data_IF_125393632672
#
_entry.id   IF_125393632672
#
_cell.length_a   1.000
_cell.length_b   1.000
_cell.length_c   1.000
_cell.angle_alpha   90.00
_cell.angle_beta   90.00
_cell.angle_gamma   90.00
#
_symmetry.space_group_name_H-M   'P 1'
#
loop_
_entity.id
_entity.type
_entity.pdbx_description
1 polymer ?
#
# COMPACT_ATOMS: atom_id res chain seq x y z
N UNK A 1 -43.17 -18.91 42.29
CA UNK A 1 -43.21 -17.96 41.27
C UNK A 1 -41.26 -18.17 41.04
N UNK A 2 -41.26 -19.07 39.59
CA UNK A 2 -40.19 -19.70 39.19
C UNK A 2 -39.24 -18.99 39.07
N UNK A 3 -37.77 -18.86 39.42
CA UNK A 3 -36.77 -18.15 38.44
C UNK A 3 -36.05 -19.04 37.06
N UNK A 4 -36.08 -17.86 36.01
CA UNK A 4 -35.49 -18.69 35.05
C UNK A 4 -34.65 -18.76 34.53
N UNK A 5 -34.87 -20.08 34.10
CA UNK A 5 -33.25 -20.74 33.16
C UNK A 5 -33.24 -19.86 32.51
N UNK A 6 -31.57 -19.52 32.37
CA UNK A 6 -31.11 -18.43 31.29
C UNK A 6 -30.12 -19.77 30.66
N UNK A 7 -30.28 -20.12 29.31
CA UNK A 7 -29.71 -21.15 28.71
C UNK A 7 -28.32 -20.54 27.95
N UNK A 8 -27.62 -21.21 28.33
CA UNK A 8 -25.92 -21.53 28.47
C UNK A 8 -25.25 -21.31 26.55
N UNK A 9 -25.67 -20.58 26.16
CA UNK A 9 -24.92 -19.91 24.92
C UNK A 9 -23.65 -20.18 25.29
N UNK A 10 -22.29 -21.39 25.06
CA UNK A 10 -21.41 -21.09 25.08
C UNK A 10 -20.56 -20.82 23.68
N UNK A 11 -20.06 -19.46 23.89
CA UNK A 11 -19.71 -19.00 22.53
C UNK A 11 -18.38 -20.14 22.50
N UNK A 12 -18.45 -20.95 21.44
CA UNK A 12 -16.99 -21.77 20.86
C UNK A 12 -15.97 -20.95 20.54
N UNK A 13 -14.30 -21.83 21.16
CA UNK A 13 -13.63 -20.70 21.07
C UNK A 13 -13.26 -19.65 19.74
N UNK A 14 -13.34 -18.67 19.53
CA UNK A 14 -12.98 -17.39 18.66
C UNK A 14 -11.69 -17.81 18.28
N UNK A 15 -11.36 -18.14 16.74
CA UNK A 15 -10.43 -18.38 16.11
C UNK A 15 -9.32 -17.37 16.45
N UNK A 16 -8.27 -17.61 16.73
CA UNK A 16 -7.47 -16.09 17.33
C UNK A 16 -7.38 -15.50 15.63
N UNK A 17 -7.07 -14.13 16.38
CA UNK A 17 -7.12 -13.17 15.06
C UNK A 17 -6.20 -13.44 14.48
N UNK A 18 -6.55 -13.65 12.98
CA UNK A 18 -4.89 -14.26 12.52
C UNK A 18 -3.72 -12.66 12.14
N UNK A 19 -2.84 -13.25 12.51
CA UNK A 19 -2.00 -11.78 12.53
C UNK A 19 -2.25 -11.46 11.32
N UNK A 20 -2.75 -10.00 10.79
CA UNK A 20 -2.29 -9.03 9.75
C UNK A 20 -1.14 -8.67 9.06
N UNK A 21 -0.61 -8.51 8.01
CA UNK A 21 0.44 -7.69 7.81
C UNK A 21 -0.10 -6.55 7.77
N UNK A 22 0.85 -5.38 7.30
CA UNK A 22 0.33 -3.53 7.07
C UNK A 22 -0.28 -3.67 5.67
N UNK A 23 -0.26 -4.79 5.47
CA UNK A 23 -1.63 -4.38 3.72
C UNK A 23 -2.83 -5.02 4.33
N UNK A 24 -3.15 -5.81 5.24
CA UNK A 24 -4.27 -6.28 5.57
C UNK A 24 -4.50 -7.93 4.98
N UNK A 25 -3.32 -8.54 4.64
CA UNK A 25 -3.24 -9.68 3.83
C UNK A 25 -3.10 -10.43 5.56
N UNK A 26 -3.34 -11.58 5.51
CA UNK A 26 -2.97 -12.79 6.41
C UNK A 26 -1.95 -13.43 6.33
N UNK A 27 -1.13 -12.98 7.48
CA UNK A 27 0.15 -13.80 7.77
C UNK A 27 0.13 -15.39 7.92
N UNK A 28 0.53 -16.20 6.57
CA UNK A 28 0.70 -17.56 6.90
C UNK A 28 1.44 -18.22 8.16
N UNK A 29 1.23 -18.17 9.11
CA UNK A 29 2.24 -19.19 10.21
C UNK A 29 2.95 -20.20 9.82
N UNK A 30 3.88 -19.73 9.44
CA UNK A 30 4.94 -21.21 9.21
C UNK A 30 5.68 -20.57 10.10
N UNK A 31 5.55 -22.42 10.77
CA UNK A 31 6.27 -22.61 11.60
C UNK A 31 7.84 -22.26 12.71
N UNK A 32 8.34 -21.07 12.18
CA UNK A 32 9.07 -20.42 12.62
C UNK A 32 8.88 -18.92 13.84
N UNK A 33 9.34 -19.40 14.56
CA UNK A 33 8.83 -18.72 15.77
C UNK A 33 8.93 -17.08 15.93
N UNK A 34 8.47 -16.41 16.88
CA UNK A 34 8.92 -15.08 17.06
C UNK A 34 8.42 -13.97 16.60
N UNK A 35 7.36 -13.49 16.38
CA UNK A 35 6.55 -12.17 16.23
C UNK A 35 5.66 -12.43 17.58
N UNK A 36 5.81 -11.86 18.68
CA UNK A 36 5.07 -12.17 19.89
C UNK A 36 3.86 -10.99 19.17
N UNK A 37 3.02 -10.86 19.66
CA UNK A 37 1.32 -10.38 19.96
C UNK A 37 1.82 -8.32 19.54
N UNK A 38 1.34 -8.06 18.28
CA UNK A 38 2.28 -6.64 18.23
C UNK A 38 1.84 -5.54 19.39
N UNK A 39 3.17 -5.47 19.85
CA UNK A 39 2.96 -4.45 20.63
C UNK A 39 3.59 -3.25 19.85
N UNK A 40 2.78 -2.21 20.14
CA UNK A 40 2.58 -1.26 19.10
C UNK A 40 4.53 -0.65 18.93
N UNK A 41 4.69 -0.34 17.20
CA UNK A 41 6.14 0.48 17.02
C UNK A 41 6.65 0.78 17.75
N UNK A 42 7.38 0.80 18.70
CA UNK A 42 8.53 1.30 19.58
C UNK A 42 8.95 2.92 19.24
N UNK A 43 8.33 3.83 19.72
CA UNK A 43 8.68 4.90 19.75
C UNK A 43 10.09 5.28 18.59
N UNK A 44 10.92 4.44 19.22
CA UNK A 44 12.03 4.21 18.12
C UNK A 44 12.27 4.22 17.36
N UNK A 45 11.84 2.95 16.67
CA UNK A 45 11.19 2.50 15.54
C UNK A 45 10.44 3.80 14.71
N UNK A 46 9.37 4.33 15.06
CA UNK A 46 8.64 5.90 14.92
C UNK A 46 9.59 6.64 14.09
N UNK A 47 10.07 7.02 15.21
CA UNK A 47 11.35 7.75 15.08
C UNK A 47 12.22 7.69 14.12
N UNK A 48 13.14 6.37 14.09
CA UNK A 48 13.61 5.89 12.62
C UNK A 48 13.23 6.04 11.16
N UNK A 49 11.71 5.89 11.40
CA UNK A 49 11.04 5.61 9.96
C UNK A 49 11.01 7.36 9.81
N UNK A 50 10.13 8.04 10.62
CA UNK A 50 10.02 9.41 9.79
C UNK A 50 11.57 10.43 9.70
N UNK A 51 12.58 10.03 10.73
CA UNK A 51 13.90 10.48 9.76
C UNK A 51 14.22 9.55 8.27
N UNK A 52 13.50 8.53 8.03
CA UNK A 52 13.69 8.31 6.65
C UNK A 52 12.59 8.93 5.48
N UNK A 53 11.57 9.26 6.08
CA UNK A 53 10.30 10.14 5.47
C UNK A 53 11.10 11.06 4.96
N UNK A 54 11.86 12.03 6.01
CA UNK A 54 12.13 13.32 6.09
C UNK A 54 13.53 13.22 5.02
N UNK A 55 14.17 12.66 4.76
CA UNK A 55 15.15 12.60 4.02
C UNK A 55 14.84 11.89 2.69
N UNK A 56 13.72 11.22 2.37
CA UNK A 56 13.46 11.51 0.94
C UNK A 56 12.55 12.44 0.59
N UNK A 57 11.98 13.02 1.42
CA UNK A 57 10.90 14.29 1.29
C UNK A 57 12.09 15.55 0.87
N UNK A 58 12.72 15.29 1.07
CA UNK A 58 14.13 16.54 0.73
C UNK A 58 14.87 15.92 -0.88
N UNK A 59 14.44 14.33 -1.25
CA UNK A 59 15.11 14.31 -2.51
C UNK A 59 14.33 14.41 -3.52
N UNK A 60 12.99 14.10 -3.51
CA UNK A 60 11.61 14.21 -4.19
C UNK A 60 11.17 15.43 -4.42
N UNK A 61 11.53 16.55 -3.30
CA UNK A 61 10.76 17.69 -3.63
C UNK A 61 9.43 17.67 -3.48
N UNK A 62 8.31 18.93 -3.33
CA UNK A 62 6.94 19.06 -3.30
C UNK A 62 6.58 18.10 -4.35
N UNK A 63 5.84 16.98 -4.95
CA UNK A 63 5.30 16.26 -5.51
C UNK A 63 6.02 15.96 -7.00
N UNK A 64 7.32 15.66 -6.38
CA UNK A 64 8.74 15.28 -7.64
C UNK A 64 9.42 16.02 -7.95
N UNK A 65 9.48 17.41 -7.79
CA UNK A 65 9.93 18.86 -8.42
C UNK A 65 11.40 18.36 -8.63
N UNK A 66 12.05 17.94 -7.40
CA UNK A 66 13.22 18.08 -7.37
C UNK A 66 13.81 16.89 -7.68
N UNK A 67 13.12 15.37 -8.00
CA UNK A 67 13.39 14.29 -8.13
C UNK A 67 14.90 14.00 -9.56
N UNK A 68 14.33 14.55 -10.82
CA UNK A 68 15.30 14.25 -11.75
C UNK A 68 16.29 15.11 -11.79
N UNK A 69 16.74 16.25 -11.13
CA UNK A 69 17.74 16.81 -10.56
C UNK A 69 18.72 15.96 -9.09
N UNK A 70 17.91 15.51 -8.55
CA UNK A 70 18.80 14.98 -7.18
C UNK A 70 19.02 13.43 -8.09
N UNK A 71 18.67 12.76 -8.67
CA UNK A 71 19.14 11.88 -9.41
C UNK A 71 20.12 11.86 -10.25
N UNK A 72 19.92 12.62 -10.71
CA UNK A 72 21.24 13.30 -11.87
C UNK A 72 22.82 13.54 -10.83
N UNK A 73 22.23 14.28 -10.36
CA UNK A 73 23.57 14.70 -8.97
C UNK A 73 23.75 13.38 -7.88
N UNK A 74 22.97 12.39 -7.54
CA UNK A 74 23.49 11.54 -6.71
C UNK A 74 23.00 10.58 -7.01
N UNK A 75 23.49 9.83 -7.94
CA UNK A 75 22.67 8.57 -8.57
C UNK A 75 22.88 7.59 -7.42
N UNK A 76 24.16 7.14 -7.09
CA UNK A 76 24.55 6.44 -6.10
C UNK A 76 23.79 6.21 -4.62
N UNK A 77 23.45 7.41 -4.00
CA UNK A 77 22.57 8.15 -2.86
C UNK A 77 21.51 7.22 -3.07
N UNK A 78 20.75 7.88 -3.93
CA UNK A 78 19.50 7.19 -4.80
C UNK A 78 19.24 5.53 -5.31
N UNK A 79 20.25 5.10 -5.20
CA UNK A 79 20.41 3.61 -5.69
C UNK A 79 20.36 2.88 -4.52
N UNK A 80 21.37 3.70 -3.42
CA UNK A 80 21.71 2.78 -1.75
C UNK A 80 20.01 2.99 -0.95
N UNK A 81 19.56 4.30 -1.21
CA UNK A 81 17.67 4.29 -0.34
C UNK A 81 17.37 3.42 -0.76
N UNK A 82 17.40 3.27 -2.10
CA UNK A 82 15.81 2.42 -2.67
C UNK A 82 16.17 1.13 -2.38
N UNK A 83 17.41 0.46 -2.66
CA UNK A 83 17.84 -1.06 -1.95
C UNK A 83 17.51 -1.11 -0.05
N UNK A 84 17.83 0.14 0.37
CA UNK A 84 16.99 0.31 1.76
C UNK A 84 15.66 -0.19 2.27
N UNK A 85 14.80 0.43 1.08
CA UNK A 85 13.52 0.69 1.16
C UNK A 85 12.80 1.87 1.00
N UNK A 86 11.79 2.42 0.42
CA UNK A 86 11.11 3.16 0.34
C UNK A 86 10.02 3.37 1.30
N UNK A 87 10.09 4.76 1.97
CA UNK A 87 8.73 4.49 3.37
C UNK A 87 7.78 4.50 2.45
N UNK A 88 6.66 3.72 3.04
CA UNK A 88 5.12 3.47 2.57
C UNK A 88 4.23 4.66 2.54
N UNK A 89 4.50 5.68 2.81
CA UNK A 89 3.77 6.51 2.45
C UNK A 89 4.50 7.88 1.64
N UNK A 90 5.41 7.23 0.82
CA UNK A 90 5.81 7.92 -0.36
C UNK A 90 6.11 6.82 -1.45
N UNK A 91 5.74 5.58 -1.12
CA UNK A 91 5.83 4.49 -2.28
C UNK A 91 5.17 4.88 -3.47
N UNK A 92 3.63 5.38 -3.38
CA UNK A 92 2.64 5.68 -4.47
C UNK A 92 3.67 6.80 -5.32
N UNK A 93 3.80 7.97 -4.89
CA UNK A 93 4.83 8.70 -5.81
C UNK A 93 5.91 7.89 -6.40
N UNK A 94 6.97 7.67 -5.33
CA UNK A 94 8.60 7.63 -5.70
C UNK A 94 8.43 6.34 -6.99
N UNK A 95 7.42 5.59 -6.82
CA UNK A 95 7.16 4.17 -7.84
C UNK A 95 7.03 5.03 -8.92
N UNK A 96 6.58 5.88 -9.18
CA UNK A 96 5.82 6.17 -10.33
C UNK A 96 7.38 7.22 -11.17
N UNK A 97 7.87 7.56 -10.01
CA UNK A 97 9.09 8.63 -10.25
C UNK A 97 10.24 7.77 -10.69
N UNK A 98 10.54 6.72 -10.31
CA UNK A 98 11.49 5.31 -10.50
C UNK A 98 11.06 5.44 -12.42
N UNK A 99 9.95 4.47 -12.39
CA UNK A 99 9.36 4.34 -13.49
C UNK A 99 9.33 5.03 -14.66
N UNK A 100 9.66 6.33 -14.38
CA UNK A 100 8.48 7.40 -15.48
C UNK A 100 7.60 7.71 -15.78
N UNK A 101 6.30 6.90 -15.06
CA UNK A 101 5.00 6.81 -15.42
C UNK A 101 4.12 8.21 -14.65
N UNK A 102 5.13 8.84 -14.08
CA UNK A 102 4.37 10.49 -13.70
C UNK A 102 4.71 11.38 -14.68
N UNK A 103 5.74 11.57 -15.47
CA UNK A 103 5.33 12.19 -16.41
C UNK A 103 4.44 11.80 -17.68
N UNK A 104 4.44 10.36 -17.91
CA UNK A 104 3.47 9.89 -18.64
C UNK A 104 2.07 10.02 -18.53
N UNK A 105 1.91 9.86 -17.40
CA UNK A 105 0.59 10.11 -16.69
C UNK A 105 -0.04 11.59 -16.90
N UNK A 106 1.22 12.94 -16.55
CA UNK A 106 0.48 14.42 -16.52
C UNK A 106 0.47 14.25 -18.13
N UNK A 107 1.59 13.68 -19.17
CA UNK A 107 1.32 13.94 -20.59
C UNK A 107 0.44 13.80 -21.07
N UNK A 108 -0.44 12.65 -20.53
CA UNK A 108 -1.73 11.77 -20.87
C UNK A 108 -2.96 12.24 -19.99
N UNK A 109 -3.87 13.16 -20.40
CA UNK A 109 -4.52 13.10 -19.48
C UNK A 109 -5.84 12.20 -19.69
N UNK A 110 -6.78 11.91 -19.28
CA UNK A 110 -8.09 10.80 -19.40
C UNK A 110 -7.65 10.02 -19.66
N UNK A 111 -6.44 9.22 -20.03
CA UNK A 111 -6.32 8.17 -21.16
C UNK A 111 -6.71 6.92 -20.73
N UNK A 112 -6.07 6.97 -18.89
CA UNK A 112 -6.87 5.72 -18.44
C UNK A 112 -8.13 5.82 -18.13
N UNK A 113 -8.94 6.61 -17.65
CA UNK A 113 -10.34 6.96 -17.57
C UNK A 113 -11.11 6.36 -19.19
N UNK A 114 -10.81 6.73 -20.22
CA UNK A 114 -11.28 6.24 -21.30
C UNK A 114 -10.39 4.75 -21.65
N UNK A 115 -9.67 4.60 -21.21
CA UNK A 115 -9.05 2.98 -21.30
C UNK A 115 -10.27 2.29 -20.54
N UNK A 116 -10.65 2.36 -19.22
CA UNK A 116 -11.42 1.74 -18.51
C UNK A 116 -12.91 2.03 -18.85
N UNK A 117 -13.05 2.95 -19.27
CA UNK A 117 -14.83 2.90 -19.74
C UNK A 117 -14.79 2.10 -21.06
N UNK A 118 -13.87 2.49 -21.67
CA UNK A 118 -14.04 1.48 -23.23
C UNK A 118 -14.05 0.01 -23.20
N UNK A 119 -13.03 -0.53 -21.78
CA UNK A 119 -12.87 -1.75 -21.78
C UNK A 119 -14.56 -1.99 -21.42
N UNK A 120 -15.41 -1.71 -20.34
CA UNK A 120 -16.48 -1.57 -19.70
C UNK A 120 -17.68 -1.81 -20.65
N UNK A 121 -17.22 -0.74 -21.67
CA UNK A 121 -19.08 -0.52 -23.21
C UNK A 121 -18.27 -1.89 -23.82
N UNK A 122 -17.13 -1.98 -24.45
CA UNK A 122 -16.97 -3.52 -24.89
C UNK A 122 -17.06 -4.66 -24.59
N UNK A 123 -17.56 -4.43 -23.05
CA UNK A 123 -18.20 -5.54 -22.70
C UNK A 123 -19.90 -5.47 -22.30
N UNK A 124 -20.61 -4.95 -22.87
CA UNK A 124 -21.75 -4.47 -22.71
C UNK A 124 -22.13 -5.78 -24.31
N UNK A 125 -23.03 -7.22 -24.25
CA UNK A 125 -23.06 -7.85 -25.44
C UNK A 125 -24.18 -6.78 -26.60
N UNK A 126 -23.53 -6.64 -27.57
CA UNK A 126 -24.18 -6.07 -28.97
C UNK A 126 -25.24 -6.99 -29.22
N UNK A 127 -26.81 -6.87 -28.37
CA UNK A 127 -28.00 -7.71 -28.90
C UNK A 127 -28.42 -6.68 -29.80
N UNK A 128 -28.52 -6.63 -30.88
CA UNK A 128 -28.73 -6.26 -32.33
C UNK A 128 -30.47 -6.59 -32.39
N UNK A 129 -31.67 -5.75 -31.87
CA UNK A 129 -32.11 -6.05 -32.08
C UNK A 129 -33.43 -7.06 -33.37
N UNK A 130 -34.60 -7.33 -33.01
CA UNK A 130 -35.81 -7.75 -34.11
C UNK A 130 -35.55 -8.78 -35.04
N UNK A 131 -37.07 -9.66 -34.96
CA UNK A 131 -37.54 -10.30 -35.74
C UNK A 131 -38.77 -11.10 -35.01
#
# INVERSE_FOLDING_TARGET
>A
MEKKRIDDHEPGPLPSPRQLDKYGFVKQELNNSSEGPTKGRSAYEFEREERRVRKWRKMIGVGGSDWKHYVRRKPNVVKRRIRKGIPDCLRGLVWQLISGSRDLLLLNPGVYEVITTCFSLCKLPAYPHTG
#
